data_IF_994817655061
#
_entry.id   IF_994817655061
#
_cell.length_a   1.000
_cell.length_b   1.000
_cell.length_c   1.000
_cell.angle_alpha   90.00
_cell.angle_beta   90.00
_cell.angle_gamma   90.00
#
_symmetry.space_group_name_H-M   'P 1'
#
loop_
_entity.id
_entity.type
_entity.pdbx_description
1 polymer ?
#
# COMPACT_ATOMS: atom_id res chain seq x y z
N UNK A 1 -7.53 -11.38 -19.44
CA UNK A 1 -7.20 -9.96 -19.99
C UNK A 1 -5.60 -10.41 -19.29
N UNK A 2 -4.81 -10.67 -20.89
CA UNK A 2 -3.21 -10.92 -20.52
C UNK A 2 -2.71 -9.30 -20.09
N UNK A 3 -3.16 -8.47 -20.72
CA UNK A 3 -2.45 -7.40 -20.82
C UNK A 3 -2.75 -6.16 -19.05
N UNK A 4 -3.99 -6.59 -18.28
CA UNK A 4 -3.93 -5.64 -17.01
C UNK A 4 -3.45 -6.53 -16.11
N UNK A 5 -2.93 -8.15 -16.42
CA UNK A 5 -2.21 -9.19 -15.46
C UNK A 5 -1.00 -8.81 -15.55
N UNK A 6 -0.35 -8.19 -16.69
CA UNK A 6 0.76 -7.58 -17.11
C UNK A 6 1.19 -6.48 -16.41
N UNK A 7 0.03 -5.28 -16.67
CA UNK A 7 0.29 -4.05 -16.07
C UNK A 7 0.28 -3.82 -14.47
N UNK A 8 -0.32 -5.19 -13.68
CA UNK A 8 -0.33 -5.56 -12.45
C UNK A 8 0.44 -5.44 -11.81
N UNK A 9 1.98 -6.54 -12.70
CA UNK A 9 2.61 -6.85 -12.03
C UNK A 9 3.62 -5.95 -12.00
N UNK A 10 3.81 -5.17 -13.52
CA UNK A 10 4.53 -3.96 -13.69
C UNK A 10 4.46 -3.01 -12.50
N UNK A 11 3.45 -2.56 -12.15
CA UNK A 11 3.08 -1.77 -10.86
C UNK A 11 3.77 -2.18 -9.67
N UNK A 12 3.31 -3.43 -9.37
CA UNK A 12 4.15 -4.36 -8.15
C UNK A 12 5.39 -4.22 -8.01
N UNK A 13 6.52 -4.20 -9.46
CA UNK A 13 8.04 -4.15 -9.69
C UNK A 13 8.01 -2.56 -9.35
N UNK A 14 7.51 -1.90 -9.30
CA UNK A 14 7.47 -0.28 -9.25
C UNK A 14 7.21 0.41 -7.89
N UNK A 15 6.25 -0.86 -7.09
CA UNK A 15 6.65 -0.85 -5.81
C UNK A 15 7.10 -0.86 -4.77
N UNK A 16 7.95 -2.23 -5.12
CA UNK A 16 9.27 -2.55 -4.96
C UNK A 16 10.64 -1.71 -5.15
N UNK A 17 10.58 -1.57 -6.11
CA UNK A 17 11.64 -0.10 -6.37
C UNK A 17 11.40 0.95 -5.54
N UNK A 18 10.32 1.75 -5.19
CA UNK A 18 10.26 2.72 -5.16
C UNK A 18 9.94 2.68 -3.44
N UNK A 19 9.30 1.45 -2.89
CA UNK A 19 8.77 1.25 -1.47
C UNK A 19 9.33 0.31 -0.45
N UNK A 20 10.62 -0.51 -1.51
CA UNK A 20 10.96 -1.95 -1.13
C UNK A 20 10.69 -2.97 -1.36
N UNK A 21 9.42 -2.76 -0.97
CA UNK A 21 8.81 -4.19 -1.49
C UNK A 21 7.14 -3.86 -1.88
N UNK A 22 6.10 -4.98 -2.64
CA UNK A 22 5.12 -4.56 -3.41
C UNK A 22 3.90 -4.03 -1.82
N UNK A 23 3.08 -3.40 -2.17
CA UNK A 23 2.20 -2.08 -1.16
C UNK A 23 1.66 -3.26 -0.46
N UNK A 24 0.38 -4.12 -1.16
CA UNK A 24 0.11 -4.96 -0.61
C UNK A 24 0.46 -6.13 0.24
N UNK A 25 2.01 -6.51 0.19
CA UNK A 25 2.21 -6.97 1.46
C UNK A 25 2.98 -6.22 2.76
N UNK A 26 2.99 -5.38 2.55
CA UNK A 26 3.43 -4.05 3.57
C UNK A 26 2.30 -3.49 3.89
N UNK A 27 0.95 -3.33 3.65
CA UNK A 27 0.04 -2.97 4.31
C UNK A 27 -0.54 -3.93 5.28
N UNK A 28 -0.25 -5.18 4.63
CA UNK A 28 -0.91 -6.55 5.12
C UNK A 28 -0.35 -6.88 6.22
N UNK A 29 0.69 -6.56 6.37
CA UNK A 29 1.85 -6.78 7.81
C UNK A 29 1.41 -5.81 9.06
N UNK A 30 0.89 -4.53 8.04
CA UNK A 30 1.06 -3.27 9.24
C UNK A 30 -1.05 -3.65 9.80
N UNK A 31 -1.56 -3.77 8.79
CA UNK A 31 -3.12 -4.50 9.54
C UNK A 31 -2.74 -5.65 10.36
N UNK A 32 -2.18 -6.45 10.13
CA UNK A 32 -1.76 -7.91 11.44
C UNK A 32 -0.86 -7.09 12.61
N UNK A 33 -0.32 -6.79 12.53
CA UNK A 33 0.72 -6.48 13.42
C UNK A 33 0.17 -5.33 14.37
N UNK A 34 -0.48 -4.40 13.71
CA UNK A 34 -1.44 -2.74 14.82
C UNK A 34 -2.96 -3.46 14.92
N UNK A 35 -3.23 -4.78 14.96
CA UNK A 35 -4.68 -5.58 14.86
C UNK A 35 -6.01 -4.53 14.34
N UNK A 36 -5.34 -3.92 13.05
CA UNK A 36 -6.18 -3.23 11.95
C UNK A 36 -7.04 -4.11 11.12
N UNK A 37 -8.15 -3.44 10.72
CA UNK A 37 -8.80 -3.81 9.59
C UNK A 37 -8.47 -2.88 8.94
N UNK A 38 -8.53 -3.10 7.04
CA UNK A 38 -8.30 -2.51 5.61
C UNK A 38 -9.62 -1.16 6.19
N UNK A 39 -10.58 -0.89 6.34
CA UNK A 39 -11.05 0.70 6.41
C UNK A 39 -10.30 1.76 7.54
N UNK A 40 -9.83 0.72 8.14
CA UNK A 40 -9.05 1.88 9.53
C UNK A 40 -7.16 1.73 9.56
N UNK A 41 -7.37 0.81 8.39
CA UNK A 41 -6.13 1.71 7.85
C UNK A 41 -6.07 2.70 7.10
N UNK A 42 -6.73 3.05 6.42
CA UNK A 42 -6.76 3.84 5.23
C UNK A 42 -7.68 5.15 6.35
N UNK A 43 -7.94 5.17 7.08
CA UNK A 43 -8.18 6.43 7.49
C UNK A 43 -7.23 6.78 8.46
N UNK A 44 -6.25 6.02 9.20
CA UNK A 44 -4.90 6.22 9.50
C UNK A 44 -4.11 7.07 8.92
N UNK A 45 -4.38 6.53 7.41
CA UNK A 45 -3.09 6.70 6.42
C UNK A 45 -3.93 8.39 6.30
N UNK A 46 -4.88 8.49 5.75
CA UNK A 46 -5.90 9.42 5.16
C UNK A 46 -6.22 9.09 3.82
N UNK A 47 -6.31 8.01 3.45
CA UNK A 47 -6.58 7.61 2.20
C UNK A 47 -7.91 7.09 2.35
N UNK A 48 -8.72 6.93 0.23
CA UNK A 48 -9.83 6.63 0.26
C UNK A 48 -9.90 5.07 0.82
N UNK A 49 -10.62 4.18 1.23
CA UNK A 49 -11.17 2.52 0.65
C UNK A 49 -10.46 2.16 -0.30
N UNK A 50 -11.23 2.86 -1.50
CA UNK A 50 -10.78 2.23 -2.73
C UNK A 50 -9.24 2.47 -3.51
N UNK A 51 -8.48 3.45 -2.89
CA UNK A 51 -7.29 4.12 -3.28
C UNK A 51 -6.38 3.10 -2.72
N UNK A 52 -6.58 2.36 -0.91
CA UNK A 52 -6.08 1.45 -0.40
C UNK A 52 -6.05 0.16 -1.29
N UNK A 53 -7.57 -0.15 -1.79
CA UNK A 53 -7.78 -1.00 -2.89
C UNK A 53 -6.97 -1.31 -3.91
N UNK A 54 -6.53 -0.35 -4.41
CA UNK A 54 -5.80 -0.36 -5.97
C UNK A 54 -4.51 -0.12 -6.10
N UNK A 55 -3.95 0.23 -4.49
CA UNK A 55 -2.66 0.04 -3.76
C UNK A 55 -1.75 -1.62 -3.85
N UNK A 56 -3.03 -1.54 -2.50
CA UNK A 56 -2.76 -3.33 -2.32
C UNK A 56 -2.70 -4.29 -3.44
N UNK A 57 -3.75 -3.90 -4.13
CA UNK A 57 -4.11 -5.41 -5.25
C UNK A 57 -2.86 -5.30 -6.61
N UNK A 58 -1.92 -3.81 -6.44
CA UNK A 58 -1.22 -3.31 -7.84
C UNK A 58 -1.90 -2.76 -8.72
N UNK A 59 -3.19 -2.66 -8.61
CA UNK A 59 -3.74 -1.79 -9.73
C UNK A 59 -3.13 -0.15 -9.86
N UNK A 60 -2.60 0.30 -8.71
CA UNK A 60 -2.00 1.83 -8.33
C UNK A 60 -0.38 1.32 -8.28
N UNK A 61 0.68 1.92 -8.67
CA UNK A 61 1.73 1.32 -8.43
C UNK A 61 2.30 2.86 -7.20
N UNK A 62 2.07 3.80 -7.64
CA UNK A 62 2.19 5.02 -6.84
C UNK A 62 1.57 5.80 -5.91
N UNK A 63 2.04 6.14 -4.47
CA UNK A 63 1.28 6.79 -3.27
C UNK A 63 1.58 8.84 -4.30
N UNK A 64 0.43 9.25 -4.51
CA UNK A 64 0.44 10.39 -4.79
C UNK A 64 0.52 11.26 -4.23
N UNK A 65 0.10 11.31 -2.44
CA UNK A 65 0.25 12.34 -1.25
C UNK A 65 1.68 11.95 -0.88
N UNK A 66 2.73 12.66 -0.96
CA UNK A 66 4.23 12.37 0.18
C UNK A 66 3.65 12.42 1.90
N UNK A 67 2.74 13.37 2.22
CA UNK A 67 1.98 12.98 3.84
C UNK A 67 1.51 11.72 4.15
N UNK A 68 1.19 10.68 3.04
CA UNK A 68 0.71 9.51 2.84
C UNK A 68 1.79 8.73 3.20
N UNK A 69 2.91 8.65 2.36
CA UNK A 69 4.20 8.16 2.31
C UNK A 69 4.94 8.77 3.96
N UNK A 70 4.48 9.38 4.48
CA UNK A 70 5.38 9.33 5.89
C UNK A 70 4.49 8.69 6.51
N UNK A 71 3.36 8.88 6.98
CA UNK A 71 2.19 8.31 7.60
C UNK A 71 2.23 6.44 7.88
N UNK A 72 2.79 5.87 6.32
CA UNK A 72 3.09 4.66 5.98
C UNK A 72 5.17 4.34 6.70
N UNK A 73 5.67 5.30 6.74
CA UNK A 73 6.57 5.38 7.51
C UNK A 73 6.81 5.27 9.36
N UNK A 74 5.57 6.53 9.29
CA UNK A 74 5.44 6.36 11.26
C UNK A 74 4.44 4.88 11.70
N UNK A 75 4.05 4.67 10.82
CA UNK A 75 3.09 3.31 11.51
C UNK A 75 4.22 2.06 11.32
N UNK A 76 5.11 2.07 10.18
CA UNK A 76 6.46 0.99 10.05
C UNK A 76 7.20 0.83 11.60
N UNK A 77 7.18 1.97 11.88
CA UNK A 77 8.30 2.47 12.76
C UNK A 77 7.79 1.67 14.31
N UNK A 78 6.32 2.31 14.24
CA UNK A 78 5.56 1.37 15.59
C UNK A 78 5.36 -0.01 15.56
N UNK A 79 5.55 -0.04 14.55
CA UNK A 79 5.03 -2.10 13.98
C UNK A 79 6.57 -2.91 14.25
N UNK A 80 7.20 -1.95 14.36
CA UNK A 80 9.13 -2.80 14.59
C UNK A 80 9.17 -3.31 16.56
#
# INVERSE_FOLDING_TARGET
>A
DAAQQEATARARELQRSWYGEPLGALFRRLIDDLGLNQARLAAVLGLSAPMLSQLMSGQRAKIGNPAVVQRVQALQELSS
#
